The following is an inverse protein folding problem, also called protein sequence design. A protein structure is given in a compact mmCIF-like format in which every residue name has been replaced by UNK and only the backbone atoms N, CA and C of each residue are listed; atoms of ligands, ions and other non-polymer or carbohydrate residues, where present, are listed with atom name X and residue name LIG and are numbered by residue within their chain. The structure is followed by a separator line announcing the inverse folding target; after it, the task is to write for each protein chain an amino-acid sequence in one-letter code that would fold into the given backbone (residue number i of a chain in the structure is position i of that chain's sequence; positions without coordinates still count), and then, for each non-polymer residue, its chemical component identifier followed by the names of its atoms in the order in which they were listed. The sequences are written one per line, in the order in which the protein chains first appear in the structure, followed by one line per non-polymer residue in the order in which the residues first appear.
data_IF_649985574190
#
_entry.id   IF_649985574190
#
_cell.length_a   1.000
_cell.length_b   1.000
_cell.length_c   1.000
_cell.angle_alpha   90.00
_cell.angle_beta   90.00
_cell.angle_gamma   90.00
#
_symmetry.space_group_name_H-M   'P 1'
#
loop_
_entity.id
_entity.type
_entity.pdbx_description
1 polymer ?
#
# COMPACT_ATOMS: atom_id res chain seq x y z
N UNK A 1 18.96 -0.01 -15.67
CA UNK A 1 18.46 0.27 -14.12
C UNK A 1 17.31 0.59 -14.42
N UNK A 2 16.54 1.50 -15.23
CA UNK A 2 14.72 2.09 -14.84
C UNK A 2 14.31 0.48 -15.15
N UNK A 3 14.27 -0.72 -15.79
CA UNK A 3 13.97 -1.56 -15.79
C UNK A 3 13.83 -2.55 -14.08
N UNK A 4 14.82 -2.10 -13.63
CA UNK A 4 14.73 -2.93 -12.06
C UNK A 4 14.28 -1.87 -11.03
N UNK A 5 13.59 -0.43 -11.10
CA UNK A 5 13.30 0.72 -10.73
C UNK A 5 11.52 0.29 -11.21
N UNK A 6 11.08 -0.13 -11.77
CA UNK A 6 9.56 -0.35 -12.52
C UNK A 6 9.23 -1.99 -11.91
N UNK A 7 9.99 -3.00 -11.64
CA UNK A 7 10.01 -4.18 -11.32
C UNK A 7 9.71 -3.51 -9.58
N UNK A 8 10.46 -2.73 -8.96
CA UNK A 8 10.53 -2.73 -7.60
C UNK A 8 9.25 -1.72 -7.09
N UNK A 9 9.12 -0.54 -7.86
CA UNK A 9 7.39 -0.35 -8.25
C UNK A 9 6.06 -0.92 -8.35
N UNK A 10 6.49 -2.15 -8.75
CA UNK A 10 5.20 -2.92 -9.03
C UNK A 10 4.81 -4.01 -8.24
N UNK A 11 6.44 -4.36 -7.15
CA UNK A 11 6.33 -5.18 -6.36
C UNK A 11 5.86 -4.71 -4.61
N UNK A 12 6.18 -2.99 -5.02
CA UNK A 12 5.61 -2.47 -3.70
C UNK A 12 4.63 -2.23 -3.54
N UNK A 13 3.55 -1.97 -4.86
CA UNK A 13 2.35 -1.74 -5.04
C UNK A 13 1.60 -3.68 -4.82
N UNK A 14 2.29 -4.69 -4.99
CA UNK A 14 1.57 -5.70 -4.74
C UNK A 14 1.79 -6.10 -3.31
N UNK A 15 2.58 -5.98 -2.56
CA UNK A 15 2.88 -6.14 -1.03
C UNK A 15 2.05 -5.02 -0.21
N UNK A 16 2.21 -3.61 -0.77
CA UNK A 16 1.40 -2.86 0.15
C UNK A 16 -0.59 -2.99 -0.15
N UNK A 17 -0.98 -3.81 -1.36
CA UNK A 17 -1.88 -4.39 -1.65
C UNK A 17 -2.51 -5.80 -0.54
N UNK A 18 -1.44 -6.19 -0.64
CA UNK A 18 -1.63 -7.41 0.42
C UNK A 18 -2.05 -7.39 1.82
N UNK A 19 -0.60 -6.15 1.81
CA UNK A 19 -0.87 -5.62 3.66
C UNK A 19 -1.95 -5.10 3.92
N UNK A 20 -2.80 -4.06 3.34
CA UNK A 20 -3.66 -3.36 3.17
C UNK A 20 -5.00 -4.31 3.17
N UNK A 21 -5.13 -5.25 2.34
CA UNK A 21 -6.06 -6.43 2.74
C UNK A 21 -6.61 -6.79 3.68
N UNK A 22 -4.83 -7.53 4.31
CA UNK A 22 -4.74 -8.15 5.57
C UNK A 22 -5.49 -7.21 6.63
N UNK A 23 -5.15 -5.76 6.90
CA UNK A 23 -5.48 -5.23 7.75
C UNK A 23 -7.09 -4.61 7.85
N UNK A 24 -7.45 -4.31 6.14
CA UNK A 24 -9.13 -4.03 6.30
C UNK A 24 -10.55 -5.09 6.96
N UNK A 25 -9.73 -6.50 6.78
CA UNK A 25 -9.99 -8.11 7.50
C UNK A 25 -9.65 -7.60 8.84
N UNK A 26 -8.97 -7.69 9.26
CA UNK A 26 -8.95 -7.20 10.80
C UNK A 26 -10.06 -6.01 11.39
N UNK A 27 -9.57 -4.91 10.49
CA UNK A 27 -10.74 -3.61 10.91
C UNK A 27 -12.48 -4.50 10.60
N UNK A 28 -12.74 -5.20 9.63
CA UNK A 28 -14.21 -5.41 9.75
C UNK A 28 -14.23 -6.58 10.52
N UNK A 29 -13.21 -7.29 10.92
CA UNK A 29 -13.31 -8.40 12.39
C UNK A 29 -13.67 -7.49 13.84
N UNK A 30 -12.78 -6.67 13.71
CA UNK A 30 -12.79 -5.96 15.00
C UNK A 30 -14.33 -5.16 15.13
N UNK A 31 -15.31 -4.54 14.13
CA UNK A 31 -16.17 -4.34 14.09
C UNK A 31 -17.49 -4.73 13.89
N UNK A 32 -17.28 -6.39 14.09
CA UNK A 32 -18.63 -7.66 14.00
C UNK A 32 -18.13 -7.86 15.45
N UNK A 33 -17.11 -7.68 16.02
CA UNK A 33 -17.11 -8.37 17.43
C UNK A 33 -17.88 -7.17 18.73
N UNK A 34 -18.63 -6.67 18.56
CA UNK A 34 -19.11 -6.03 19.22
C UNK A 34 -19.04 -5.99 21.12
N UNK A 35 -19.64 -5.27 21.60
CA UNK A 35 -19.25 -4.88 23.19
C UNK A 35 -19.25 -6.08 24.23
N UNK A 36 -19.79 -7.17 23.82
CA UNK A 36 -20.16 -8.28 24.44
C UNK A 36 -19.12 -9.76 24.05
N UNK A 37 -18.49 -9.42 23.27
CA UNK A 37 -17.38 -10.27 22.92
C UNK A 37 -16.08 -9.64 23.47
N UNK A 38 -15.69 -10.49 24.63
CA UNK A 38 -14.22 -11.00 25.63
C UNK A 38 -13.34 -9.70 25.43
N UNK A 39 -13.48 -8.32 26.10
CA UNK A 39 -12.95 -7.43 25.82
C UNK A 39 -11.10 -7.43 25.05
N UNK A 40 -11.34 -6.80 24.17
CA UNK A 40 -10.10 -6.63 23.66
C UNK A 40 -10.15 -5.08 23.39
N UNK A 41 -9.99 -4.04 24.09
CA UNK A 41 -9.75 -2.41 24.35
C UNK A 41 -10.36 -1.72 22.91
N UNK A 42 -10.56 -0.78 22.94
CA UNK A 42 -10.73 0.23 21.62
C UNK A 42 -9.34 0.33 21.33
N UNK A 43 -8.44 0.09 21.47
CA UNK A 43 -7.37 0.00 20.92
C UNK A 43 -6.81 -1.31 19.56
N UNK A 44 -7.48 -2.50 19.91
CA UNK A 44 -7.49 -2.93 18.61
C UNK A 44 -7.86 -2.71 17.51
N UNK A 45 -8.82 -2.14 17.45
CA UNK A 45 -8.98 -1.49 15.80
C UNK A 45 -7.91 -0.15 15.57
N UNK A 46 -6.99 0.60 16.17
CA UNK A 46 -6.03 1.68 16.15
C UNK A 46 -4.86 1.17 14.86
N UNK A 47 -4.28 0.07 15.81
CA UNK A 47 -3.52 -0.56 15.22
C UNK A 47 -3.68 -0.98 13.10
N UNK A 48 -4.97 -1.95 13.17
CA UNK A 48 -4.90 -2.16 11.85
C UNK A 48 -5.08 -1.39 11.27
N UNK A 49 -6.00 0.18 11.37
CA UNK A 49 -6.45 1.09 11.16
C UNK A 49 -4.88 2.08 10.40
N UNK A 50 -4.02 2.17 11.60
CA UNK A 50 -2.85 2.68 11.46
C UNK A 50 -1.70 1.88 10.46
N UNK A 51 -1.87 0.56 9.95
CA UNK A 51 -1.29 -0.28 9.13
C UNK A 51 -2.10 -0.47 7.88
N UNK A 52 -3.61 -0.16 7.92
CA UNK A 52 -3.29 0.28 6.91
C UNK A 52 -3.46 1.46 5.89
N UNK A 53 -3.20 2.81 6.87
CA UNK A 53 -2.84 3.99 6.42
C UNK A 53 -1.51 3.83 5.84
N UNK A 54 -0.06 2.97 6.35
CA UNK A 54 0.64 2.94 6.10
C UNK A 54 1.21 2.03 4.96
N UNK A 55 0.22 0.62 4.88
CA UNK A 55 0.46 0.17 3.58
C UNK A 55 -0.37 1.61 2.66
N UNK A 56 -1.43 1.92 2.44
CA UNK A 56 -1.95 3.04 1.37
C UNK A 56 -0.63 3.80 1.37
N UNK A 57 0.11 4.73 1.55
CA UNK A 57 1.33 5.90 1.51
C UNK A 57 2.42 4.44 1.38
N UNK A 58 3.07 2.95 1.01
CA UNK A 58 3.67 2.41 0.51
C UNK A 58 2.96 2.15 -0.94
N UNK A 59 1.94 1.85 -0.85
CA UNK A 59 1.61 1.72 -2.97
C UNK A 59 1.45 3.29 -3.02
N UNK A 60 1.34 4.64 -2.73
CA UNK A 60 1.29 5.57 -3.31
C UNK A 60 2.87 5.73 -3.23
N UNK A 61 3.66 5.63 -2.74
CA UNK A 61 5.16 5.97 -3.09
C UNK A 61 5.66 4.70 -4.03
N UNK A 62 5.12 3.50 -4.06
CA UNK A 62 5.84 2.87 -5.45
C UNK A 62 4.86 3.23 -6.89
N UNK A 63 3.49 3.65 -6.50
CA UNK A 63 2.83 4.03 -7.48
C UNK A 63 3.99 5.57 -8.02
N UNK A 64 4.54 6.49 -7.22
CA UNK A 64 5.23 7.64 -7.93
C UNK A 64 6.27 6.85 -8.46
N UNK A 65 7.27 5.91 -8.13
CA UNK A 65 8.50 5.61 -8.52
C UNK A 65 7.74 4.55 -10.21
N UNK A 66 6.64 4.27 -10.29
CA UNK A 66 6.49 3.70 -11.28
C UNK A 66 6.15 4.98 -12.19
N UNK A 67 5.09 6.09 -11.88
CA UNK A 67 5.16 7.16 -13.19
C UNK A 67 6.55 8.19 -13.03
N UNK A 68 7.09 7.97 -12.47
CA UNK A 68 8.55 8.55 -12.74
C UNK A 68 9.44 7.93 -13.74
N UNK A 69 9.24 6.34 -13.33
CA UNK A 69 10.10 6.10 -14.63
C UNK A 69 9.44 5.82 -15.68
N UNK A 70 8.10 6.06 -15.52
CA UNK A 70 7.18 6.03 -16.96
C UNK A 70 7.62 7.83 -17.24
N UNK A 71 7.82 8.79 -17.03
CA UNK A 71 8.12 10.17 -17.65
C UNK A 71 9.72 10.03 -17.71
N UNK A 72 10.69 9.55 -17.16
CA UNK A 72 12.22 9.38 -17.63
C UNK A 72 12.14 8.43 -18.89
N UNK A 73 11.44 7.01 -19.33
CA UNK A 73 11.28 6.56 -20.54
C UNK A 73 10.56 7.47 -21.49
N UNK A 74 9.87 8.15 -21.00
CA UNK A 74 8.93 9.54 -22.23
C UNK A 74 10.41 10.52 -22.66
N UNK A 75 10.32 11.61 -21.80
CA UNK A 75 11.31 12.16 -21.58
C UNK A 75 12.82 11.40 -22.54
N UNK A 76 12.89 10.34 -22.39
CA UNK A 76 14.14 9.62 -23.39
C UNK A 76 13.87 9.58 -24.84
N UNK A 77 12.36 8.59 -24.96
CA UNK A 77 11.74 8.85 -26.16
C UNK A 77 11.96 9.94 -26.81
N UNK A 78 11.41 11.46 -25.97
CA UNK A 78 11.07 12.52 -26.93
C UNK A 78 12.42 13.19 -27.29
N UNK A 79 14.06 12.50 -26.68
CA UNK A 79 14.75 13.32 -27.07
C UNK A 79 15.79 12.62 -28.31
N UNK A 80 15.38 11.12 -28.48
CA UNK A 80 15.85 10.85 -29.54
C UNK A 80 15.01 10.59 -30.82
N UNK A 81 13.83 11.65 -30.90
CA UNK A 81 12.47 11.87 -31.84
C UNK A 81 13.09 13.13 -32.54
#
# INVERSE_FOLDING_TARGET
MISNTLGIGIQGVQEGLQGMEMSARKIARGGVDGPQGSAASTGGLIEPIIDLKLYERSVQASAQIIKTADETLGTLLDITA
#
